data_IF_267776997527
#
_entry.id   IF_267776997527
#
_cell.length_a   1.000
_cell.length_b   1.000
_cell.length_c   1.000
_cell.angle_alpha   90.00
_cell.angle_beta   90.00
_cell.angle_gamma   90.00
#
_symmetry.space_group_name_H-M   'P 1'
#
loop_
_entity.id
_entity.type
_entity.pdbx_description
1 polymer ?
#
# COMPACT_ATOMS: atom_id res chain seq x y z
N UNK A 1 27.14 38.26 -5.34
CA UNK A 1 26.59 37.68 -4.70
C UNK A 1 25.29 37.39 -4.79
N UNK A 2 25.17 36.37 -5.33
CA UNK A 2 24.13 35.68 -5.99
C UNK A 2 23.30 34.44 -4.29
N UNK A 3 22.68 34.76 -4.09
CA UNK A 3 21.32 34.25 -2.93
C UNK A 3 20.70 32.92 -3.75
N UNK A 4 21.27 32.19 -3.62
CA UNK A 4 19.96 30.82 -4.08
C UNK A 4 19.24 31.20 -3.52
N UNK A 5 18.11 30.69 -4.02
CA UNK A 5 16.34 30.56 -3.57
C UNK A 5 16.43 28.95 -3.63
N UNK A 6 16.25 28.27 -1.90
CA UNK A 6 15.63 27.33 -1.65
C UNK A 6 14.58 26.51 -2.39
N UNK A 7 14.26 26.06 -3.37
CA UNK A 7 12.97 25.81 -3.58
C UNK A 7 12.30 24.60 -2.50
N UNK A 8 11.39 25.20 -1.91
CA UNK A 8 10.92 24.41 -1.13
C UNK A 8 9.70 23.37 -1.65
N UNK A 9 10.50 22.30 -2.60
CA UNK A 9 9.40 21.23 -2.94
C UNK A 9 8.87 20.30 -2.12
N UNK A 10 8.85 20.68 -1.27
CA UNK A 10 8.28 19.81 0.34
C UNK A 10 7.20 20.02 0.61
N UNK A 11 7.06 21.78 0.35
CA UNK A 11 5.36 22.48 0.78
C UNK A 11 4.58 22.28 -0.59
N UNK A 12 5.24 22.77 -1.98
CA UNK A 12 4.00 22.18 -3.27
C UNK A 12 3.72 21.27 -3.18
N UNK A 13 4.51 19.55 -2.79
CA UNK A 13 4.27 18.61 -2.94
C UNK A 13 2.69 18.04 -2.06
N UNK A 14 3.21 18.98 -0.92
CA UNK A 14 1.70 18.55 -0.05
C UNK A 14 0.73 19.13 0.15
N UNK A 15 0.54 20.76 -1.08
CA UNK A 15 -0.27 21.30 -1.58
C UNK A 15 -1.14 20.66 -2.44
N UNK A 16 -0.01 20.15 -3.52
CA UNK A 16 -0.65 19.03 -4.65
C UNK A 16 -1.46 17.89 -3.83
N UNK A 17 -1.42 17.23 -2.93
CA UNK A 17 -2.16 16.07 -2.43
C UNK A 17 -3.51 16.63 -1.77
N UNK A 18 -2.96 17.99 -1.14
CA UNK A 18 -4.62 18.65 -0.49
C UNK A 18 -5.56 18.93 -1.77
N UNK A 19 -5.41 19.03 -2.81
CA UNK A 19 -6.20 19.40 -3.90
C UNK A 19 -6.66 17.51 -4.73
N UNK A 20 -6.73 16.87 -3.78
CA UNK A 20 -7.60 15.55 -4.38
C UNK A 20 -9.06 15.94 -4.70
N UNK A 21 -9.68 16.24 -5.94
CA UNK A 21 -10.75 16.47 -5.81
C UNK A 21 -11.95 15.97 -5.11
N UNK A 22 -12.71 16.29 -4.51
CA UNK A 22 -13.23 15.83 -3.09
C UNK A 22 -14.39 14.96 -4.51
N UNK A 23 -14.46 13.66 -4.25
CA UNK A 23 -15.29 13.50 -5.14
C UNK A 23 -16.90 13.66 -4.14
N UNK A 24 -17.53 14.06 -5.12
CA UNK A 24 -18.36 14.77 -4.42
C UNK A 24 -19.77 13.70 -4.17
N UNK A 25 -20.32 13.83 -2.98
CA UNK A 25 -20.15 12.91 -1.79
C UNK A 25 -21.75 11.98 -3.03
N UNK A 26 -21.85 11.46 -3.14
CA UNK A 26 -23.03 10.86 -4.09
C UNK A 26 -24.19 11.07 -3.65
N UNK A 27 -24.95 12.42 -5.22
CA UNK A 27 -26.24 12.92 -4.42
C UNK A 27 -27.17 11.63 -4.64
N UNK A 28 -27.46 11.37 -3.39
CA UNK A 28 -28.98 10.49 -2.82
C UNK A 28 -30.22 10.72 -4.17
N UNK A 29 -29.89 10.08 -4.90
CA UNK A 29 -31.06 9.87 -6.17
C UNK A 29 -32.52 9.97 -5.50
N UNK A 30 -33.12 11.35 -5.11
CA UNK A 30 -34.37 10.62 -4.74
C UNK A 30 -35.14 9.65 -5.30
N UNK A 31 -34.89 9.33 -6.55
CA UNK A 31 -36.17 8.37 -7.07
C UNK A 31 -35.70 7.14 -6.58
N UNK A 32 -34.31 6.56 -5.74
CA UNK A 32 -33.72 5.35 -5.58
C UNK A 32 -34.79 4.37 -3.71
N UNK A 33 -35.19 3.70 -4.18
CA UNK A 33 -35.95 2.90 -2.79
C UNK A 33 -34.60 3.09 -1.58
N UNK A 34 -35.07 3.07 -0.98
CA UNK A 34 -34.38 3.07 0.56
C UNK A 34 -33.46 2.03 0.80
N UNK A 35 -34.49 0.67 0.86
CA UNK A 35 -34.09 -0.63 0.79
C UNK A 35 -33.01 -0.97 0.04
N UNK A 36 -32.99 -0.38 -2.05
CA UNK A 36 -32.29 -0.78 -2.63
C UNK A 36 -30.79 0.05 -2.23
N UNK A 37 -31.17 0.98 -1.58
CA UNK A 37 -29.54 1.94 -1.23
C UNK A 37 -28.73 1.37 -0.29
N UNK A 38 -29.95 0.03 0.90
CA UNK A 38 -29.03 -0.62 1.89
C UNK A 38 -28.86 -2.08 1.10
N UNK A 39 -28.61 -2.21 0.29
CA UNK A 39 -28.49 -3.05 -0.38
C UNK A 39 -27.20 -3.01 -0.87
N UNK A 40 -27.09 -1.78 -1.87
CA UNK A 40 -25.80 -1.88 -2.56
C UNK A 40 -25.07 -1.04 -1.38
N UNK A 41 -25.05 -0.50 -0.37
CA UNK A 41 -24.14 -0.37 0.76
C UNK A 41 -23.44 -1.37 1.31
N UNK A 42 -24.59 -2.44 1.42
CA UNK A 42 -24.06 -3.72 2.10
C UNK A 42 -23.23 -4.76 0.81
N UNK A 43 -23.72 -4.46 0.16
CA UNK A 43 -22.48 -5.42 -1.00
C UNK A 43 -21.52 -4.58 -1.22
N UNK A 44 -21.70 -3.25 -0.95
CA UNK A 44 -20.22 -2.53 -1.54
C UNK A 44 -19.04 -2.81 0.11
N UNK A 45 -19.76 -3.04 0.88
CA UNK A 45 -19.23 -3.29 2.28
C UNK A 45 -18.82 -5.13 2.12
N UNK A 46 -19.84 -5.51 1.40
CA UNK A 46 -18.98 -7.20 1.20
C UNK A 46 -18.18 -7.30 0.52
N UNK A 47 -18.27 -6.47 -0.52
CA UNK A 47 -16.69 -6.70 -1.80
C UNK A 47 -15.46 -5.70 -0.86
N UNK A 48 -15.55 -4.67 -0.16
CA UNK A 48 -14.23 -4.19 0.50
C UNK A 48 -13.78 -5.79 1.23
N UNK A 49 -14.62 -6.05 2.62
CA UNK A 49 -14.10 -7.45 3.30
C UNK A 49 -13.57 -8.86 2.73
N UNK A 50 -14.07 -8.49 1.36
CA UNK A 50 -13.73 -9.94 0.79
C UNK A 50 -12.14 -9.52 0.38
N UNK A 51 -11.92 -8.13 0.01
CA UNK A 51 -10.62 -7.68 -0.44
C UNK A 51 -10.25 -7.47 0.98
N UNK A 52 -10.32 -7.00 1.76
CA UNK A 52 -9.53 -6.88 2.61
C UNK A 52 -8.69 -8.10 3.47
N UNK A 53 -9.84 -9.57 3.22
CA UNK A 53 -9.31 -10.84 3.85
C UNK A 53 -8.62 -11.35 3.29
N UNK A 54 -8.66 -10.79 1.57
CA UNK A 54 -7.43 -11.40 0.40
C UNK A 54 -6.30 -10.79 0.38
N UNK A 55 -5.85 -9.93 1.16
CA UNK A 55 -5.00 -8.79 0.80
C UNK A 55 -3.99 -8.91 2.35
N UNK A 56 -4.57 -9.56 3.19
CA UNK A 56 -4.18 -9.35 4.63
C UNK A 56 -2.78 -10.74 4.46
N UNK A 57 -3.48 -11.56 3.49
CA UNK A 57 -1.96 -12.65 3.44
C UNK A 57 -1.27 -11.92 3.03
N UNK A 58 -0.86 -11.40 2.11
CA UNK A 58 0.00 -10.88 1.08
C UNK A 58 0.59 -9.38 1.98
N UNK A 59 0.33 -9.21 2.47
CA UNK A 59 0.48 -7.80 3.86
C UNK A 59 1.36 -8.68 4.59
N UNK A 60 0.98 -9.23 4.90
CA UNK A 60 1.69 -10.30 6.31
C UNK A 60 3.20 -10.63 5.61
N UNK A 61 3.16 -11.62 4.25
CA UNK A 61 4.29 -12.30 3.89
C UNK A 61 5.24 -10.88 3.13
N UNK A 62 4.71 -9.82 2.93
CA UNK A 62 5.51 -8.65 2.78
C UNK A 62 6.31 -7.57 3.62
N UNK A 63 5.37 -7.62 4.62
CA UNK A 63 5.68 -6.72 6.00
C UNK A 63 6.95 -8.04 6.64
N UNK A 64 6.38 -9.22 6.43
CA UNK A 64 7.44 -10.35 7.47
C UNK A 64 9.03 -10.26 6.64
N UNK A 65 9.16 -9.67 5.35
CA UNK A 65 10.18 -9.66 4.44
C UNK A 65 10.94 -8.47 5.23
N UNK A 66 11.51 -8.36 6.60
CA UNK A 66 12.17 -6.99 6.96
C UNK A 66 14.13 -7.45 6.29
N UNK A 67 15.15 -6.43 7.05
CA UNK A 67 16.32 -6.73 6.62
C UNK A 67 16.86 -8.02 7.23
N UNK A 68 16.24 -8.36 8.58
CA UNK A 68 16.26 -9.20 9.70
C UNK A 68 16.39 -10.51 9.12
N UNK A 69 15.12 -10.48 8.46
CA UNK A 69 14.61 -12.15 7.92
C UNK A 69 15.67 -12.43 6.60
N UNK A 70 15.70 -11.16 5.65
CA UNK A 70 16.63 -11.64 4.69
C UNK A 70 18.21 -12.01 4.92
N UNK A 71 18.82 -11.16 6.29
CA UNK A 71 19.85 -11.63 6.19
C UNK A 71 19.70 -13.49 7.02
N UNK A 72 18.98 -13.56 7.77
CA UNK A 72 18.39 -15.11 8.42
C UNK A 72 18.70 -15.98 7.34
N UNK A 73 17.83 -15.87 6.09
CA UNK A 73 18.04 -16.31 4.56
C UNK A 73 18.71 -17.08 4.31
N UNK A 74 19.44 -15.67 4.02
CA UNK A 74 21.39 -15.50 3.70
C UNK A 74 21.94 -16.48 4.96
N UNK A 75 22.13 -16.42 5.85
CA UNK A 75 22.89 -17.05 6.60
C UNK A 75 22.16 -18.40 6.78
N UNK A 76 20.93 -19.03 6.68
CA UNK A 76 20.60 -20.21 6.40
C UNK A 76 21.16 -21.14 5.23
N UNK A 77 20.93 -20.21 4.42
CA UNK A 77 21.56 -20.91 2.96
C UNK A 77 23.03 -20.97 2.88
N UNK A 78 24.13 -20.17 3.30
CA UNK A 78 25.07 -20.12 4.03
C UNK A 78 25.61 -21.84 4.55
N UNK A 79 24.88 -22.00 5.88
CA UNK A 79 25.03 -23.24 6.72
C UNK A 79 24.80 -24.18 5.41
N UNK A 80 23.43 -24.30 4.73
CA UNK A 80 23.41 -25.32 3.74
C UNK A 80 24.02 -25.66 2.58
N UNK A 81 24.80 -25.24 2.78
CA UNK A 81 25.84 -24.56 1.42
C UNK A 81 25.23 -24.14 0.11
N UNK A 82 24.52 -23.29 0.28
CA UNK A 82 23.65 -22.68 -1.05
C UNK A 82 24.24 -21.18 -1.27
N UNK A 83 23.78 -20.60 -2.10
CA UNK A 83 24.24 -19.33 -2.23
C UNK A 83 23.10 -18.75 -1.82
N UNK A 84 23.57 -17.87 -1.09
CA UNK A 84 22.80 -16.76 -0.25
C UNK A 84 22.30 -15.80 -0.70
N UNK A 85 22.34 -15.41 -1.96
CA UNK A 85 22.65 -14.20 -2.70
C UNK A 85 21.01 -14.96 -3.49
N UNK A 86 20.83 -15.82 -4.44
CA UNK A 86 19.94 -16.60 -4.82
C UNK A 86 18.88 -16.94 -4.31
N UNK A 87 19.14 -17.04 -2.67
CA UNK A 87 18.18 -17.61 -1.87
C UNK A 87 17.23 -15.90 -1.54
N UNK A 88 18.08 -15.14 -1.21
CA UNK A 88 17.87 -13.91 -1.16
C UNK A 88 16.60 -13.15 -2.18
N UNK A 89 17.74 -12.99 -3.50
CA UNK A 89 16.69 -12.84 -4.71
C UNK A 89 15.26 -13.54 -4.56
N UNK A 90 14.99 -14.97 -4.17
CA UNK A 90 13.68 -15.25 -4.32
C UNK A 90 12.93 -14.84 -3.29
N UNK A 91 13.12 -14.87 -2.36
CA UNK A 91 12.31 -14.22 -0.86
C UNK A 91 11.90 -12.87 -1.60
N UNK A 92 13.11 -11.99 -2.34
CA UNK A 92 12.06 -10.38 -2.44
C UNK A 92 11.52 -10.93 -3.64
N UNK A 93 11.96 -11.79 -4.55
CA UNK A 93 10.64 -11.79 -5.62
C UNK A 93 9.33 -12.67 -5.06
N UNK A 94 9.47 -13.22 -4.44
CA UNK A 94 8.17 -13.62 -3.82
C UNK A 94 7.11 -12.60 -3.43
N UNK A 95 7.80 -11.48 -2.63
CA UNK A 95 7.03 -10.61 -2.00
C UNK A 95 6.76 -9.68 -2.86
N UNK A 96 7.49 -9.23 -3.94
CA UNK A 96 7.04 -8.39 -4.80
C UNK A 96 6.18 -9.62 -5.93
N UNK A 97 6.03 -10.23 -5.62
CA UNK A 97 4.70 -11.03 -6.28
C UNK A 97 3.59 -11.11 -5.82
N UNK A 98 3.34 -10.95 -4.41
CA UNK A 98 2.77 -10.43 -3.50
C UNK A 98 2.04 -8.84 -3.45
N UNK A 99 2.86 -8.36 -3.69
CA UNK A 99 2.75 -6.61 -4.03
C UNK A 99 1.82 -6.37 -5.08
N UNK A 100 2.19 -7.24 -6.68
CA UNK A 100 1.61 -7.38 -7.68
C UNK A 100 -0.03 -8.02 -7.62
N UNK A 101 0.05 -9.19 -6.88
CA UNK A 101 -0.94 -10.02 -6.59
C UNK A 101 -2.63 -8.76 -5.89
N UNK A 102 -1.75 -7.83 -4.84
CA UNK A 102 -2.11 -6.99 -3.96
C UNK A 102 -3.09 -5.85 -5.17
N UNK A 103 -2.36 -5.26 -5.51
CA UNK A 103 -2.05 -4.40 -6.54
C UNK A 103 -3.39 -5.07 -7.63
N UNK A 104 -3.31 -6.04 -8.19
CA UNK A 104 -4.25 -6.47 -8.97
C UNK A 104 -5.56 -6.71 -8.16
N UNK A 105 -5.43 -7.14 -7.26
CA UNK A 105 -6.65 -6.72 -6.34
C UNK A 105 -7.75 -5.76 -5.65
N UNK A 106 -6.75 -5.14 -5.69
CA UNK A 106 -7.44 -3.53 -5.47
C UNK A 106 -8.21 -2.95 -6.75
N UNK A 107 -7.26 -3.08 -8.27
CA UNK A 107 -7.90 -2.59 -9.38
C UNK A 107 -9.35 -3.97 -9.90
N UNK A 108 -9.35 -4.83 -8.96
CA UNK A 108 -10.43 -5.78 -9.04
C UNK A 108 -11.30 -5.33 -8.33
N UNK A 109 -11.51 -4.81 -7.36
CA UNK A 109 -12.30 -4.25 -5.92
C UNK A 109 -12.92 -2.90 -6.31
N UNK A 110 -12.02 -2.02 -7.46
CA UNK A 110 -12.93 -0.76 -8.29
C UNK A 110 -13.54 -1.25 -9.40
N UNK A 111 -13.04 -2.34 -10.22
CA UNK A 111 -14.04 -2.66 -11.25
C UNK A 111 -15.05 -3.41 -10.58
N UNK A 112 -15.45 -4.24 -9.41
CA UNK A 112 -16.55 -4.57 -8.86
C UNK A 112 -17.42 -3.37 -8.65
N UNK A 113 -16.51 -2.47 -7.62
CA UNK A 113 -17.62 -1.40 -7.07
C UNK A 113 -18.01 -0.80 -8.04
N UNK A 114 -17.20 -0.52 -9.16
CA UNK A 114 -17.90 0.64 -10.29
C UNK A 114 -19.28 -0.11 -11.33
N UNK A 115 -19.13 -1.34 -11.00
CA UNK A 115 -20.25 -2.28 -11.97
C UNK A 115 -21.54 -2.01 -10.91
N UNK A 116 -21.13 -2.55 -9.88
CA UNK A 116 -21.96 -2.58 -8.66
C UNK A 116 -22.66 -0.96 -9.23
N UNK A 117 -22.23 -0.09 -8.83
CA UNK A 117 -22.70 1.41 -9.26
C UNK A 117 -23.48 1.52 -10.30
N UNK A 118 -22.65 1.25 -11.48
CA UNK A 118 -23.49 1.08 -12.89
C UNK A 118 -24.80 0.66 -12.75
N UNK A 119 -24.71 -1.28 -12.16
CA UNK A 119 -26.12 -1.60 -12.13
C UNK A 119 -27.28 -0.74 -11.22
N UNK A 120 -26.84 -0.05 -10.31
CA UNK A 120 -28.14 0.97 -9.66
C UNK A 120 -28.36 2.05 -9.88
N UNK A 121 -27.38 2.15 -11.46
CA UNK A 121 -27.75 3.50 -11.99
C UNK A 121 -27.03 4.71 -10.99
N UNK A 122 -26.61 5.02 -10.05
CA UNK A 122 -25.66 5.49 -9.21
C UNK A 122 -24.69 6.34 -10.31
N UNK A 123 -24.10 7.65 -10.13
CA UNK A 123 -23.00 8.42 -10.68
C UNK A 123 -22.14 8.54 -9.48
N UNK A 124 -21.31 7.53 -9.11
CA UNK A 124 -20.00 7.42 -8.65
C UNK A 124 -20.15 6.23 -7.62
N UNK A 125 -18.89 6.44 -5.82
CA UNK A 125 -19.07 5.42 -5.57
C UNK A 125 -19.73 5.97 -4.18
N UNK A 126 -20.02 5.01 -3.00
CA UNK A 126 -20.40 4.95 -1.55
C UNK A 126 -18.86 5.90 -1.16
N UNK A 127 -19.09 6.81 -0.40
CA UNK A 127 -18.21 7.47 0.18
C UNK A 127 -17.46 6.59 1.50
N UNK A 128 -18.54 5.32 2.07
CA UNK A 128 -17.04 4.50 3.07
C UNK A 128 -16.27 3.32 2.07
N UNK A 129 -17.14 2.98 0.84
CA UNK A 129 -16.40 1.92 -0.04
C UNK A 129 -14.97 2.56 -0.68
N UNK A 130 -14.85 3.94 -0.77
CA UNK A 130 -14.08 4.60 -0.84
C UNK A 130 -12.77 5.15 0.23
N UNK A 131 -13.58 5.37 1.18
CA UNK A 131 -12.76 5.35 1.94
C UNK A 131 -11.76 4.22 2.19
N UNK A 132 -12.51 3.11 2.20
CA UNK A 132 -11.87 1.59 2.70
C UNK A 132 -10.56 1.63 1.65
N UNK A 133 -11.34 1.84 0.53
CA UNK A 133 -10.49 1.65 -0.76
C UNK A 133 -8.81 2.47 -0.72
N UNK A 134 -9.11 3.97 -0.23
CA UNK A 134 -7.97 4.63 -0.15
C UNK A 134 -7.17 3.65 1.00
N UNK A 135 -7.72 3.73 2.50
CA UNK A 135 -6.80 2.82 3.45
C UNK A 135 -5.90 1.59 3.01
N UNK A 136 -6.73 0.67 1.74
CA UNK A 136 -6.03 -0.30 1.25
C UNK A 136 -4.69 0.07 0.19
N UNK A 137 -4.99 1.18 -0.59
CA UNK A 137 -4.14 1.64 -0.98
C UNK A 137 -2.34 2.32 -0.45
N UNK A 138 -2.82 3.18 0.86
CA UNK A 138 -2.23 3.52 1.66
C UNK A 138 -1.31 1.72 2.43
N UNK A 139 -1.96 1.13 2.76
CA UNK A 139 -1.32 -0.19 3.18
C UNK A 139 -0.43 -0.76 2.11
N UNK A 140 -0.98 -0.76 0.81
CA UNK A 140 -0.17 -1.33 -0.34
C UNK A 140 0.87 -0.23 -0.44
N UNK A 141 1.27 1.04 -0.69
CA UNK A 141 2.16 2.28 -0.60
C UNK A 141 3.21 2.21 0.46
N UNK A 142 2.64 1.66 2.03
CA UNK A 142 3.21 1.08 2.63
C UNK A 142 4.29 0.07 2.82
N UNK A 143 3.68 -0.71 2.58
CA UNK A 143 3.89 -2.44 2.48
C UNK A 143 5.49 -2.34 1.60
N UNK A 144 5.42 -1.90 0.08
CA UNK A 144 6.21 -1.36 -1.23
C UNK A 144 7.39 -0.31 -0.18
N UNK A 145 6.83 0.19 0.53
CA UNK A 145 8.23 1.13 1.28
C UNK A 145 8.84 0.40 1.99
N UNK A 146 8.41 -0.83 2.72
CA UNK A 146 8.58 -1.34 3.50
C UNK A 146 10.22 -2.53 3.15
N UNK A 147 8.92 -2.98 2.06
CA UNK A 147 10.20 -3.64 1.02
C UNK A 147 11.70 -3.06 0.66
N UNK A 148 11.06 -2.59 0.22
CA UNK A 148 12.42 -1.38 -0.41
C UNK A 148 13.47 -0.82 0.61
N UNK A 149 13.10 -0.67 1.39
CA UNK A 149 13.71 -0.32 2.81
C UNK A 149 14.66 -1.18 3.46
N UNK A 150 14.02 -2.66 2.97
CA UNK A 150 14.74 -3.83 3.73
C UNK A 150 15.89 -4.37 2.80
N UNK A 151 15.31 -4.40 1.85
CA UNK A 151 16.19 -4.84 0.89
C UNK A 151 17.09 -3.82 0.26
N UNK A 152 17.18 -2.25 0.33
CA UNK A 152 18.29 -1.57 0.57
C UNK A 152 18.86 -1.51 1.57
N UNK A 153 18.27 -1.62 2.98
CA UNK A 153 19.06 -1.85 4.22
C UNK A 153 20.01 -3.21 4.36
N UNK A 154 19.33 -4.45 3.95
CA UNK A 154 20.11 -5.97 3.24
C UNK A 154 21.07 -5.55 2.74
N UNK A 155 21.19 -5.15 1.52
CA UNK A 155 22.22 -4.96 0.39
C UNK A 155 23.84 -3.64 1.14
N UNK A 156 23.22 -2.71 1.90
CA UNK A 156 23.74 -1.65 2.28
C UNK A 156 24.28 -1.59 3.10
N UNK A 157 23.86 -2.61 4.32
CA UNK A 157 23.60 -2.46 5.57
C UNK A 157 22.92 -1.43 6.48
N UNK A 158 22.65 -1.00 7.72
CA UNK A 158 21.51 0.09 8.10
C UNK A 158 22.72 1.36 7.87
N UNK A 159 22.40 2.49 6.96
CA UNK A 159 22.60 3.82 7.20
C UNK A 159 22.18 4.55 8.57
N UNK A 160 21.62 3.26 9.78
CA UNK A 160 21.76 4.02 11.21
C UNK A 160 22.17 5.60 11.34
N UNK A 161 21.67 6.55 11.91
CA UNK A 161 22.43 7.66 12.52
C UNK A 161 23.66 7.12 13.52
N UNK A 162 24.68 7.43 12.68
CA UNK A 162 26.03 6.73 13.34
C UNK A 162 25.66 7.67 14.72
N UNK A 163 25.73 6.76 15.64
CA UNK A 163 25.31 7.33 17.28
C UNK A 163 26.71 8.04 17.37
N UNK A 164 26.80 9.11 17.41
CA UNK A 164 28.27 10.22 17.17
C UNK A 164 28.51 9.67 18.82
N UNK A 165 29.18 8.55 19.10
CA UNK A 165 30.01 8.88 20.52
C UNK A 165 30.46 9.86 21.21
N UNK A 166 29.66 10.43 22.57
CA UNK A 166 30.22 12.30 22.76
C UNK A 166 31.48 12.50 22.80
N UNK A 167 32.20 12.84 21.79
CA UNK A 167 33.31 13.33 21.74
C UNK A 167 34.02 14.17 23.36
N UNK A 168 34.45 13.60 23.65
CA UNK A 168 34.92 14.44 24.99
C UNK A 168 35.47 15.71 25.12
N UNK A 169 34.62 16.54 24.03
CA UNK A 169 34.57 18.26 24.51
C UNK A 169 33.68 18.65 24.01
#
# INVERSE_FOLDING_TARGET
MAKRRSLDLGRAALDLTAATPTVPAARRPQWLPTAALEQLVERSRALVEACEEQVAGWEENVLSTDADELHEHAGQARSAGLNPVSVVDTVVRAALGDLVSWEAALSGLASALRKLSDEAGLVGFHPDAVAAGQGLDERLAWARYQLLSAVAEYHHGSAGPRQRSPRPW
#
